data_IF_352136262930
#
_entry.id   IF_352136262930
#
_cell.length_a   1.000
_cell.length_b   1.000
_cell.length_c   1.000
_cell.angle_alpha   90.00
_cell.angle_beta   90.00
_cell.angle_gamma   90.00
#
_symmetry.space_group_name_H-M   'P 1'
#
loop_
_entity.id
_entity.type
_entity.pdbx_description
1 polymer ?
#
# COMPACT_ATOMS: atom_id res chain seq x y z
N UNK A 1 -1.59 13.11 11.89
CA UNK A 1 -2.28 13.04 13.02
C UNK A 1 -3.77 12.29 12.98
N UNK A 2 -3.53 10.86 12.96
CA UNK A 2 -5.17 10.36 12.73
C UNK A 2 -5.17 10.37 14.54
N UNK A 3 -4.39 10.36 15.54
CA UNK A 3 -4.80 10.20 16.75
C UNK A 3 -3.59 10.63 17.59
N UNK A 4 -4.26 11.03 18.54
CA UNK A 4 -2.76 11.45 20.12
C UNK A 4 -2.57 10.10 20.78
N UNK A 5 -1.62 9.81 21.74
CA UNK A 5 -1.24 9.06 22.54
C UNK A 5 -1.92 8.91 23.47
N UNK A 6 -2.62 10.14 24.34
CA UNK A 6 -3.03 10.31 25.30
C UNK A 6 -3.78 11.75 24.77
N UNK A 7 -5.29 11.61 25.03
CA UNK A 7 -6.32 12.86 25.27
C UNK A 7 -6.05 13.92 26.25
N UNK A 8 -6.25 13.28 27.48
CA UNK A 8 -6.20 13.88 28.82
C UNK A 8 -4.67 15.08 28.73
N UNK A 9 -3.87 14.26 28.54
CA UNK A 9 -2.46 15.46 28.44
C UNK A 9 -1.47 16.11 26.79
N UNK A 10 -3.11 15.91 25.84
CA UNK A 10 -2.81 16.35 24.71
C UNK A 10 -3.04 18.14 24.61
N UNK A 11 -2.01 18.63 23.62
CA UNK A 11 -2.41 19.91 23.83
C UNK A 11 -3.23 20.25 23.15
N UNK A 12 -3.84 19.71 22.09
CA UNK A 12 -5.43 19.77 21.44
C UNK A 12 -6.41 20.19 22.57
N UNK A 13 -6.45 19.20 23.39
CA UNK A 13 -7.95 19.03 24.27
C UNK A 13 -7.39 19.74 25.53
N UNK A 14 -6.33 20.15 25.74
CA UNK A 14 -5.71 21.73 26.81
C UNK A 14 -5.97 22.66 26.48
N UNK A 15 -6.25 22.87 25.30
CA UNK A 15 -6.10 24.30 24.27
C UNK A 15 -7.65 24.44 24.01
N UNK A 16 -8.35 23.63 23.55
CA UNK A 16 -9.92 24.17 23.07
C UNK A 16 -11.07 22.40 23.32
N UNK A 17 -10.98 22.06 24.77
CA UNK A 17 -11.44 20.86 24.59
C UNK A 17 -12.66 20.48 24.30
N UNK A 18 -12.48 19.52 23.45
CA UNK A 18 -13.80 18.45 22.65
C UNK A 18 -13.65 19.37 21.47
N UNK A 19 -12.49 19.74 20.64
CA UNK A 19 -12.47 20.71 19.15
C UNK A 19 -11.95 19.84 18.40
N UNK A 20 -10.47 19.27 18.82
CA UNK A 20 -9.93 18.45 18.09
C UNK A 20 -9.66 17.16 17.75
N UNK A 21 -10.73 16.31 18.39
CA UNK A 21 -11.19 15.01 18.44
C UNK A 21 -12.74 15.17 17.79
N UNK A 22 -13.08 13.63 17.14
CA UNK A 22 -14.02 13.00 17.13
C UNK A 22 -14.95 12.58 18.21
N UNK A 23 -16.38 12.89 18.05
CA UNK A 23 -17.16 12.21 19.36
C UNK A 23 -18.39 11.01 18.64
N UNK A 24 -18.50 9.77 19.27
CA UNK A 24 -19.93 8.82 18.69
C UNK A 24 -20.71 9.56 19.41
N UNK A 25 -22.04 8.97 18.72
CA UNK A 25 -23.23 9.45 19.31
C UNK A 25 -23.40 8.87 20.86
N UNK A 26 -22.51 8.53 21.55
CA UNK A 26 -22.62 8.41 23.05
C UNK A 26 -21.93 9.60 23.98
N UNK A 27 -21.66 10.95 22.76
CA UNK A 27 -21.48 11.41 23.50
C UNK A 27 -19.15 11.19 24.20
N UNK A 28 -18.83 10.13 23.89
CA UNK A 28 -17.61 9.54 23.98
C UNK A 28 -16.50 10.05 22.75
N UNK A 29 -15.60 9.99 22.67
CA UNK A 29 -14.30 9.67 22.40
C UNK A 29 -14.20 8.61 20.82
N UNK A 30 -14.39 9.15 19.82
CA UNK A 30 -14.34 8.07 18.93
C UNK A 30 -12.98 8.00 18.55
N UNK A 31 -12.85 6.20 17.61
CA UNK A 31 -11.61 5.72 18.07
C UNK A 31 -11.44 4.83 16.69
N UNK A 32 -11.88 5.80 15.35
CA UNK A 32 -11.40 4.75 14.28
C UNK A 32 -9.77 4.37 14.21
N UNK A 33 -9.22 4.73 14.92
CA UNK A 33 -7.39 4.34 15.12
C UNK A 33 -7.28 3.36 15.58
N UNK A 34 -8.10 2.92 16.59
CA UNK A 34 -7.80 1.46 17.27
C UNK A 34 -6.43 2.04 18.57
N UNK A 35 -6.39 3.01 19.18
CA UNK A 35 -5.45 3.58 19.58
C UNK A 35 -5.78 4.90 20.98
N UNK A 36 -7.20 4.57 20.69
CA UNK A 36 -8.16 5.33 21.95
C UNK A 36 -8.76 6.11 21.24
N UNK A 37 -8.58 7.00 20.53
CA UNK A 37 -9.07 8.38 20.08
C UNK A 37 -8.88 8.15 18.33
N UNK A 38 -9.14 9.31 17.65
CA UNK A 38 -9.23 9.99 16.37
C UNK A 38 -9.65 11.45 16.44
N UNK A 39 -8.69 12.01 15.51
CA UNK A 39 -8.31 13.08 15.62
C UNK A 39 -9.87 14.01 14.00
N UNK A 40 -10.39 14.99 14.38
CA UNK A 40 -10.86 15.49 13.67
C UNK A 40 -10.62 16.45 12.59
N UNK A 41 -10.09 15.43 11.84
CA UNK A 41 -9.47 16.39 10.25
C UNK A 41 -10.24 17.73 9.51
N UNK A 42 -11.62 17.22 9.91
CA UNK A 42 -13.10 17.81 9.02
C UNK A 42 -13.10 19.21 10.05
N UNK A 43 -12.42 19.47 11.13
CA UNK A 43 -12.67 20.67 11.72
C UNK A 43 -11.48 21.72 11.10
N UNK A 44 -12.29 22.55 10.84
CA UNK A 44 -11.23 23.66 10.54
C UNK A 44 -9.88 24.03 10.91
N UNK A 45 -9.50 24.16 12.30
CA UNK A 45 -8.43 24.09 13.06
C UNK A 45 -7.74 22.70 12.61
N UNK A 46 -8.18 21.97 12.81
CA UNK A 46 -7.55 20.66 13.03
C UNK A 46 -6.79 20.51 11.53
N UNK A 47 -7.53 20.43 10.28
CA UNK A 47 -7.01 20.92 8.61
C UNK A 47 -6.23 21.77 8.58
N UNK A 48 -6.32 22.44 9.20
CA UNK A 48 -5.51 23.79 9.18
C UNK A 48 -3.94 23.22 9.75
N UNK A 49 -3.94 22.45 11.13
CA UNK A 49 -3.03 22.26 11.64
C UNK A 49 -1.99 21.21 10.89
N UNK A 50 -2.89 20.54 10.24
CA UNK A 50 -2.19 19.16 9.99
C UNK A 50 -1.51 19.58 8.00
N UNK A 51 -2.40 20.53 7.27
CA UNK A 51 -1.57 21.84 6.13
C UNK A 51 -0.85 22.19 6.34
N UNK A 52 -0.44 23.31 7.84
CA UNK A 52 0.60 23.87 8.00
C UNK A 52 2.36 23.09 8.62
N UNK A 53 1.40 21.29 9.29
CA UNK A 53 2.70 20.41 9.71
C UNK A 53 2.93 20.13 8.70
N UNK A 54 2.61 19.76 7.23
CA UNK A 54 3.22 19.21 5.68
C UNK A 54 4.42 20.36 5.41
N UNK A 55 3.39 21.31 5.28
CA UNK A 55 4.22 22.64 5.01
C UNK A 55 5.25 22.76 5.55
N UNK A 56 5.20 22.60 6.40
CA UNK A 56 6.69 23.40 7.40
C UNK A 56 7.89 21.77 7.38
N UNK A 57 7.43 20.86 7.28
CA UNK A 57 8.43 20.05 6.80
C UNK A 57 8.91 20.10 5.32
N UNK A 58 8.42 20.57 4.70
CA UNK A 58 8.63 20.78 3.10
C UNK A 58 9.67 21.66 2.94
N UNK A 59 9.25 22.73 3.49
CA UNK A 59 9.88 23.57 3.28
C UNK A 59 11.02 24.59 4.11
N UNK A 60 11.09 23.91 5.66
CA UNK A 60 12.10 23.87 6.31
C UNK A 60 13.41 22.70 6.58
N UNK A 61 12.51 21.28 5.85
CA UNK A 61 13.63 20.03 6.28
C UNK A 61 13.06 19.52 4.64
N UNK A 62 12.71 20.19 3.81
CA UNK A 62 13.07 19.52 2.43
C UNK A 62 12.98 18.32 2.17
N UNK A 63 11.53 17.65 2.52
CA UNK A 63 10.72 16.75 2.22
C UNK A 63 9.65 16.14 0.83
N UNK A 64 10.31 15.14 0.43
CA UNK A 64 10.21 14.73 -0.78
C UNK A 64 8.45 14.23 -0.90
N UNK A 65 7.90 13.61 0.02
CA UNK A 65 6.89 13.18 0.28
C UNK A 65 6.31 12.91 1.94
N UNK A 66 5.10 12.08 2.03
CA UNK A 66 4.52 11.91 3.11
C UNK A 66 3.32 10.92 3.10
N UNK A 67 3.94 9.64 4.02
CA UNK A 67 3.23 8.68 3.81
C UNK A 67 2.27 8.89 5.52
N UNK A 68 0.53 8.57 4.86
CA UNK A 68 -0.37 8.83 5.86
C UNK A 68 -1.14 8.02 6.51
N UNK A 69 -0.57 7.25 8.33
CA UNK A 69 -1.04 6.33 8.84
C UNK A 69 -2.56 6.47 8.95
N UNK A 70 -3.28 5.34 8.84
CA UNK A 70 -4.74 5.24 8.93
C UNK A 70 -5.20 6.60 8.39
N UNK A 71 -5.08 6.93 6.83
CA UNK A 71 -5.40 8.04 5.82
C UNK A 71 -6.72 7.73 6.15
N UNK A 72 -7.58 6.66 5.68
CA UNK A 72 -9.04 6.81 5.86
C UNK A 72 -9.88 7.30 7.05
N UNK A 73 -8.93 7.60 7.77
CA UNK A 73 -10.03 8.46 9.12
C UNK A 73 -10.09 9.63 8.31
N UNK A 74 -9.18 10.44 7.44
CA UNK A 74 -9.47 11.85 7.40
C UNK A 74 -10.86 11.52 6.68
N UNK A 75 -10.94 12.86 6.41
CA UNK A 75 -11.61 13.59 5.19
C UNK A 75 -11.18 14.18 3.94
N UNK A 76 -11.75 13.75 2.91
CA UNK A 76 -11.45 13.77 1.60
C UNK A 76 -11.16 15.19 1.20
N UNK A 77 -11.39 16.23 2.01
CA UNK A 77 -11.24 17.95 1.63
C UNK A 77 -10.07 18.09 2.70
N UNK A 78 -10.05 17.59 3.51
CA UNK A 78 -8.35 18.06 4.34
C UNK A 78 -7.45 17.13 3.54
N UNK A 79 -7.95 16.07 2.66
CA UNK A 79 -6.54 15.32 1.69
C UNK A 79 -6.35 16.06 0.82
N UNK A 80 -7.25 16.60 -0.15
CA UNK A 80 -7.65 17.35 -1.27
C UNK A 80 -6.73 18.81 -0.73
N UNK A 81 -7.02 19.52 0.41
CA UNK A 81 -6.55 20.69 0.19
C UNK A 81 -4.68 20.42 0.97
N UNK A 82 -4.39 19.69 1.72
CA UNK A 82 -2.83 19.10 1.20
C UNK A 82 -2.27 18.93 0.20
N UNK A 83 -2.78 18.58 -0.93
CA UNK A 83 -2.56 18.01 -2.14
C UNK A 83 -2.39 18.92 -2.74
N UNK A 84 -3.38 20.12 -2.62
CA UNK A 84 -3.64 21.51 -3.20
C UNK A 84 -1.76 22.31 -3.32
N UNK A 85 -1.99 22.41 -1.66
CA UNK A 85 -1.16 23.17 -1.59
C UNK A 85 0.57 22.75 -1.36
N UNK A 86 0.50 21.36 -1.54
CA UNK A 86 2.07 21.02 -2.07
C UNK A 86 2.42 21.01 -3.35
N UNK A 87 1.78 21.03 -4.15
CA UNK A 87 1.21 21.48 -5.73
C UNK A 87 1.26 22.69 -5.58
N UNK A 88 1.23 23.85 -5.40
CA UNK A 88 1.98 24.95 -5.00
C UNK A 88 3.44 24.45 -5.00
N UNK A 89 4.33 24.17 -4.28
CA UNK A 89 5.21 24.19 -3.95
C UNK A 89 6.62 23.23 -5.25
N UNK A 90 5.60 21.67 -4.87
CA UNK A 90 6.46 20.78 -6.31
C UNK A 90 5.07 19.92 -6.38
N UNK A 91 4.90 19.71 -7.48
CA UNK A 91 3.73 18.33 -7.87
C UNK A 91 4.37 17.19 -7.61
N UNK A 92 5.59 17.11 -7.82
CA UNK A 92 6.13 15.81 -7.67
C UNK A 92 6.04 15.15 -6.39
N UNK A 93 5.90 16.42 -5.13
CA UNK A 93 6.28 15.59 -3.51
C UNK A 93 5.14 14.25 -3.59
N UNK A 94 5.35 13.72 -3.17
CA UNK A 94 4.35 12.49 -3.45
C UNK A 94 3.77 12.23 -1.88
N UNK A 95 2.39 11.54 -1.98
CA UNK A 95 1.12 11.54 -1.33
C UNK A 95 1.04 10.11 -1.23
N UNK A 96 1.15 9.49 -0.21
CA UNK A 96 0.41 7.86 -0.14
C UNK A 96 -0.36 7.74 1.33
N UNK A 97 -0.90 6.79 1.54
CA UNK A 97 -1.48 6.10 2.86
C UNK A 97 -2.20 5.47 2.71
N UNK A 98 -2.61 4.71 3.45
CA UNK A 98 -3.61 3.82 4.01
C UNK A 98 -4.86 3.96 3.98
N UNK A 99 -5.51 3.89 3.57
CA UNK A 99 -6.60 4.11 2.55
C UNK A 99 -8.04 3.10 3.57
N UNK A 100 -7.92 2.46 4.73
CA UNK A 100 -8.43 2.27 5.90
C UNK A 100 -8.67 2.71 6.92
N UNK A 101 -9.65 2.31 7.53
CA UNK A 101 -9.55 2.49 9.29
C UNK A 101 -9.21 1.00 10.30
N UNK A 102 -8.94 1.57 11.77
CA UNK A 102 -8.85 0.04 12.04
C UNK A 102 -9.81 -0.23 13.34
N UNK A 103 -11.24 0.75 13.23
CA UNK A 103 -12.68 0.55 13.36
C UNK A 103 -13.62 1.37 12.52
N UNK A 104 -15.03 1.16 12.80
CA UNK A 104 -16.00 2.13 12.38
C UNK A 104 -15.29 3.77 12.83
N UNK A 105 -15.44 4.45 10.85
CA UNK A 105 -14.92 5.98 11.79
C UNK A 105 -16.20 6.60 11.90
N UNK A 106 -16.29 8.25 12.08
CA UNK A 106 -17.15 8.96 12.42
C UNK A 106 -17.65 9.33 11.37
N UNK A 107 -17.58 9.64 10.02
CA UNK A 107 -17.87 10.39 9.12
C UNK A 107 -18.34 9.39 8.28
N UNK A 108 -19.47 9.97 7.48
CA UNK A 108 -19.95 9.01 6.43
C UNK A 108 -19.20 8.21 5.15
N UNK A 109 -19.08 7.22 4.96
CA UNK A 109 -17.84 6.43 4.07
C UNK A 109 -17.60 7.15 2.89
N UNK A 110 -18.64 8.06 2.35
CA UNK A 110 -18.41 8.52 1.12
C UNK A 110 -17.22 10.28 0.97
N UNK A 111 -17.15 10.43 2.49
CA UNK A 111 -16.92 11.45 2.75
C UNK A 111 -15.52 11.45 3.19
N UNK A 112 -14.84 9.75 3.38
CA UNK A 112 -13.51 9.62 3.73
C UNK A 112 -12.24 9.43 3.15
N UNK A 113 -11.21 9.57 3.05
CA UNK A 113 -10.18 9.20 2.53
C UNK A 113 -9.94 7.29 2.15
N UNK A 114 -11.32 6.88 2.07
CA UNK A 114 -10.46 5.53 2.03
C UNK A 114 -10.71 4.85 0.23
N UNK A 115 -10.10 3.78 0.16
CA UNK A 115 -9.19 3.03 -1.15
C UNK A 115 -10.35 3.43 -2.17
N UNK A 116 -11.88 3.36 -1.38
CA UNK A 116 -12.89 3.10 -2.35
C UNK A 116 -12.90 4.57 -3.20
N UNK A 117 -13.11 5.59 -2.23
CA UNK A 117 -12.80 6.52 -2.82
C UNK A 117 -11.76 7.29 -3.22
N UNK A 118 -10.67 6.84 -3.47
CA UNK A 118 -8.96 7.35 -4.13
C UNK A 118 -8.97 8.04 -5.50
N UNK A 119 -10.59 7.95 -6.12
CA UNK A 119 -10.76 8.42 -7.43
C UNK A 119 -11.22 9.75 -6.88
N UNK A 120 -11.84 10.23 -5.64
CA UNK A 120 -11.82 11.67 -5.47
C UNK A 120 -10.52 12.21 -5.15
N UNK A 121 -9.34 11.67 -4.81
CA UNK A 121 -7.99 12.01 -4.17
C UNK A 121 -7.14 12.43 -5.51
N UNK A 122 -7.19 12.94 -6.59
CA UNK A 122 -6.13 12.92 -8.05
C UNK A 122 -4.73 13.51 -6.73
N UNK A 123 -3.78 12.62 -7.45
CA UNK A 123 -2.46 12.49 -6.84
C UNK A 123 -1.95 12.01 -5.25
N UNK A 124 -3.04 11.03 -5.37
CA UNK A 124 -2.66 10.64 -3.62
C UNK A 124 -3.01 9.06 -3.86
N UNK A 125 -1.65 8.18 -3.44
CA UNK A 125 -1.90 6.76 -3.96
C UNK A 125 -2.15 6.38 -2.54
N UNK A 126 -2.94 4.90 -2.79
CA UNK A 126 -3.58 4.00 -1.45
C UNK A 126 -2.49 3.02 -1.53
N UNK A 127 -2.49 1.77 -0.60
CA UNK A 127 -1.91 0.69 -0.89
C UNK A 127 -2.91 -0.25 -1.22
N UNK A 128 -2.05 -1.02 -2.30
CA UNK A 128 -3.22 -2.24 -3.02
C UNK A 128 -3.33 -3.48 -2.16
N UNK A 129 -4.40 -3.63 -1.34
CA UNK A 129 -4.66 -4.95 -0.67
C UNK A 129 -5.19 -6.26 -0.76
N UNK A 130 -5.58 -6.14 -2.03
CA UNK A 130 -6.14 -6.88 -3.33
C UNK A 130 -5.08 -7.54 -4.01
N UNK A 131 -4.59 -7.30 -4.32
CA UNK A 131 -3.23 -7.53 -4.89
C UNK A 131 -2.31 -8.36 -3.87
N UNK A 132 -1.83 -7.51 -2.45
CA UNK A 132 -1.25 -8.17 -2.03
C UNK A 132 -1.86 -9.84 -1.25
N UNK A 133 -3.08 -9.70 -1.07
CA UNK A 133 -3.79 -10.42 -0.61
C UNK A 133 -3.91 -11.88 -1.56
N UNK A 134 -4.65 -11.29 -2.40
CA UNK A 134 -4.20 -12.45 -3.51
C UNK A 134 -3.00 -13.38 -4.15
N UNK A 135 -1.93 -12.69 -3.97
CA UNK A 135 -0.43 -13.07 -3.72
C UNK A 135 -0.28 -14.38 -2.12
N UNK A 136 -0.39 -13.57 -1.10
CA UNK A 136 0.23 -13.82 -0.36
C UNK A 136 -0.74 -14.43 0.82
N UNK A 137 -2.24 -14.37 0.59
CA UNK A 137 -3.24 -14.52 1.65
C UNK A 137 -3.18 -13.52 2.46
N UNK A 138 -4.98 -13.71 3.36
CA UNK A 138 -5.25 -12.51 3.79
C UNK A 138 -4.71 -12.34 5.34
N UNK A 139 -4.68 -10.94 5.44
CA UNK A 139 -4.28 -10.86 6.88
C UNK A 139 -5.31 -11.38 8.35
N UNK A 140 -6.13 -12.04 7.82
CA UNK A 140 -7.03 -12.90 9.23
C UNK A 140 -6.64 -14.17 9.20
N UNK A 141 -5.98 -14.66 8.20
CA UNK A 141 -5.80 -16.61 8.15
C UNK A 141 -3.94 -16.48 7.51
N UNK A 142 -3.60 -17.04 8.81
CA UNK A 142 -1.81 -17.33 8.62
C UNK A 142 -1.42 -18.10 8.09
N UNK A 143 -2.37 -19.39 7.23
CA UNK A 143 -2.34 -20.42 6.66
C UNK A 143 -3.00 -20.21 5.53
N UNK A 144 -3.80 -19.10 4.48
CA UNK A 144 -3.90 -19.02 3.64
C UNK A 144 -2.33 -17.96 3.03
N UNK A 145 -2.20 -18.95 1.94
CA UNK A 145 -1.18 -18.60 1.15
C UNK A 145 -1.30 -17.74 -0.57
N UNK A 146 -2.46 -18.42 -0.13
CA UNK A 146 -3.67 -17.61 -1.60
C UNK A 146 -2.49 -18.06 -2.92
N UNK A 147 -1.83 -17.82 -3.88
CA UNK A 147 -1.68 -17.42 -5.49
C UNK A 147 -0.07 -18.36 -5.15
N UNK A 148 0.48 -18.04 -4.23
CA UNK A 148 1.92 -18.18 -3.76
C UNK A 148 1.74 -19.82 -3.62
N UNK A 149 1.53 -20.37 -2.64
CA UNK A 149 1.28 -21.84 -2.68
C UNK A 149 0.02 -22.61 -3.56
N UNK A 150 -0.52 -22.03 -4.85
CA UNK A 150 -0.92 -22.53 -5.77
C UNK A 150 -2.51 -22.70 -5.81
N UNK A 151 -3.13 -22.28 -4.50
CA UNK A 151 -4.57 -21.78 -4.44
C UNK A 151 -4.82 -21.17 -5.99
N UNK A 152 -5.89 -21.57 -6.82
CA UNK A 152 -6.47 -20.87 -7.54
C UNK A 152 -7.64 -19.91 -7.33
N UNK A 153 -8.49 -19.17 -7.92
CA UNK A 153 -9.00 -17.91 -8.25
C UNK A 153 -8.26 -16.71 -7.24
N UNK A 154 -7.35 -16.52 -7.30
CA UNK A 154 -6.79 -15.03 -7.14
C UNK A 154 -6.44 -14.49 -7.99
N UNK A 155 -5.93 -14.81 -9.35
CA UNK A 155 -5.32 -14.26 -10.68
C UNK A 155 -6.24 -12.93 -11.16
N UNK A 156 -7.37 -12.99 -10.42
CA UNK A 156 -8.23 -11.62 -11.14
C UNK A 156 -7.72 -10.25 -10.25
N UNK A 157 -7.43 -10.83 -8.36
CA UNK A 157 -7.14 -9.65 -8.14
C UNK A 157 -5.48 -9.25 -7.98
N UNK A 158 -4.88 -9.71 -8.38
CA UNK A 158 -3.60 -9.86 -8.58
C UNK A 158 -3.84 -8.86 -10.15
N UNK A 159 -4.23 -9.48 -11.30
CA UNK A 159 -4.21 -8.95 -12.55
C UNK A 159 -4.91 -7.02 -12.15
N UNK A 160 -5.78 -7.07 -11.35
CA UNK A 160 -6.11 -6.25 -10.83
C UNK A 160 -5.25 -5.10 -10.46
N UNK A 161 -4.23 -5.47 -9.56
CA UNK A 161 -3.22 -5.03 -8.94
C UNK A 161 -1.76 -4.53 -10.22
N UNK A 162 -1.92 -5.41 -11.44
CA UNK A 162 -0.74 -5.53 -12.22
C UNK A 162 -1.26 -4.35 -13.25
N UNK A 163 -2.27 -3.82 -13.56
CA UNK A 163 -2.41 -2.88 -14.40
C UNK A 163 -2.94 -1.68 -13.29
N UNK A 164 -2.92 -1.31 -12.24
CA UNK A 164 -2.81 -0.40 -11.11
C UNK A 164 -4.12 0.35 -10.44
N UNK A 165 -4.87 -0.76 -10.45
CA UNK A 165 -5.93 -0.91 -9.97
C UNK A 165 -7.20 0.60 -10.96
N UNK A 166 -6.84 0.53 -11.88
CA UNK A 166 -7.61 1.56 -12.61
C UNK A 166 -8.57 0.33 -13.64
N UNK A 167 -9.66 0.97 -14.53
CA UNK A 167 -10.66 0.04 -14.85
C UNK A 167 -9.94 0.14 -16.29
N UNK A 168 -9.97 -1.64 -16.69
CA UNK A 168 -9.47 -1.97 -17.90
C UNK A 168 -10.08 -3.35 -18.22
N UNK A 169 -10.45 -2.80 -19.73
CA UNK A 169 -11.22 -4.25 -20.38
C UNK A 169 -11.16 -5.83 -20.33
N UNK A 170 -10.24 -6.31 -19.79
CA UNK A 170 -9.56 -7.37 -19.18
C UNK A 170 -9.71 -7.45 -17.41
N UNK A 171 -10.24 -7.22 -16.93
CA UNK A 171 -10.53 -6.75 -15.25
C UNK A 171 -11.89 -7.38 -15.17
N UNK A 172 -12.45 -8.38 -14.23
CA UNK A 172 -13.62 -8.93 -14.27
C UNK A 172 -13.81 -7.99 -12.58
N UNK A 173 -14.17 -6.96 -12.33
CA UNK A 173 -14.29 -6.88 -10.85
C UNK A 173 -15.05 -7.17 -9.52
N UNK A 174 -16.28 -7.88 -10.38
CA UNK A 174 -16.97 -8.86 -9.56
C UNK A 174 -16.26 -9.88 -9.21
N UNK A 175 -15.17 -10.47 -9.84
CA UNK A 175 -13.84 -11.38 -9.00
C UNK A 175 -12.81 -10.88 -8.59
N UNK A 176 -12.63 -9.78 -8.21
CA UNK A 176 -11.22 -9.32 -7.36
C UNK A 176 -11.93 -8.98 -6.02
N UNK A 177 -11.20 -9.30 -5.27
CA UNK A 177 -11.33 -9.47 -3.63
C UNK A 177 -11.37 -7.85 -3.40
N UNK A 178 -12.29 -7.66 -1.86
CA UNK A 178 -12.77 -6.49 -1.65
C UNK A 178 -13.31 -5.27 -2.38
N UNK A 179 -12.25 -5.25 -3.60
CA UNK A 179 -12.66 -3.74 -4.45
C UNK A 179 -14.10 -4.30 -5.48
N UNK A 180 -14.89 -4.37 -5.49
CA UNK A 180 -15.51 -4.60 -6.85
C UNK A 180 -15.91 -3.58 -7.77
N UNK A 181 -14.98 -2.47 -7.82
CA UNK A 181 -14.91 -1.36 -8.81
C UNK A 181 -13.86 -0.71 -8.86
N UNK A 182 -13.10 0.01 -10.20
CA UNK A 182 -11.93 0.19 -10.06
C UNK A 182 -11.80 1.49 -9.05
N UNK A 183 -10.89 1.47 -8.33
CA UNK A 183 -10.78 2.91 -7.28
C UNK A 183 -9.42 3.64 -7.91
N UNK A 184 -8.76 3.81 -8.59
CA UNK A 184 -7.88 4.57 -8.82
C UNK A 184 -8.45 4.90 -10.32
N UNK A 185 -7.93 6.53 -10.77
CA UNK A 185 -8.11 7.44 -12.01
C UNK A 185 -6.74 6.72 -12.76
N UNK A 186 -5.69 6.86 -12.52
CA UNK A 186 -4.28 6.20 -12.52
C UNK A 186 -3.58 5.68 -11.84
N UNK A 187 -2.81 4.57 -12.68
CA UNK A 187 -1.68 3.83 -11.92
C UNK A 187 -1.08 3.93 -10.83
N UNK A 188 -0.72 5.47 -10.65
CA UNK A 188 0.17 6.36 -10.15
C UNK A 188 -0.22 6.26 -8.55
N UNK A 189 -2.08 6.22 -8.73
CA UNK A 189 -2.80 6.14 -7.00
C UNK A 189 -2.61 4.82 -6.86
N UNK A 190 -2.20 3.72 -6.82
CA UNK A 190 -1.77 2.58 -6.36
C UNK A 190 -0.60 2.56 -5.97
N UNK A 191 -0.42 1.89 -4.35
CA UNK A 191 0.79 1.46 -4.19
C UNK A 191 1.10 -0.15 -4.41
N UNK A 192 1.60 -0.59 -5.01
CA UNK A 192 2.13 -2.32 -5.00
C UNK A 192 3.08 -2.96 -4.30
N UNK A 193 2.54 -3.69 -3.47
CA UNK A 193 3.03 -4.52 -1.84
C UNK A 193 3.37 -5.82 -2.12
N UNK A 194 3.94 -6.26 -1.62
CA UNK A 194 3.83 -7.50 -0.65
C UNK A 194 3.64 -7.76 0.54
N UNK A 195 4.59 -6.60 1.29
CA UNK A 195 5.01 -6.94 2.66
C UNK A 195 5.01 -5.22 3.31
N UNK A 196 4.75 -5.28 4.55
CA UNK A 196 5.37 -3.57 5.25
C UNK A 196 5.63 -4.04 6.78
N UNK A 197 5.66 -3.23 7.65
CA UNK A 197 6.03 -3.06 9.15
C UNK A 197 5.05 -3.71 9.95
N UNK A 198 3.50 -3.66 9.23
CA UNK A 198 2.54 -3.99 10.11
C UNK A 198 2.73 -5.69 9.29
N UNK A 199 1.81 -6.32 10.20
CA UNK A 199 1.87 -7.82 9.78
C UNK A 199 2.85 -8.78 9.48
N UNK A 200 2.42 -10.16 9.58
CA UNK A 200 4.24 -10.87 9.21
C UNK A 200 4.22 -10.08 7.67
N UNK A 201 5.86 -9.76 7.95
CA UNK A 201 6.88 -10.05 6.57
C UNK A 201 6.65 -10.96 5.51
N UNK A 202 6.95 -10.95 4.73
CA UNK A 202 6.87 -11.62 3.16
C UNK A 202 7.75 -13.58 3.81
N UNK A 203 8.65 -13.13 4.36
CA UNK A 203 9.55 -14.36 4.79
C UNK A 203 8.80 -15.25 5.58
N UNK A 204 8.18 -14.46 6.65
CA UNK A 204 7.76 -15.40 7.81
C UNK A 204 5.97 -15.57 7.19
N UNK A 205 5.73 -14.79 6.30
CA UNK A 205 4.08 -15.37 5.79
C UNK A 205 4.14 -16.99 4.88
N UNK A 206 5.74 -16.07 4.00
CA UNK A 206 5.69 -17.81 3.11
C UNK A 206 6.07 -18.89 4.46
N UNK A 207 6.79 -18.68 5.42
CA UNK A 207 7.61 -19.95 5.64
C UNK A 207 6.04 -20.13 6.76
N UNK A 208 5.09 -19.54 7.28
CA UNK A 208 4.03 -20.08 7.95
C UNK A 208 2.87 -20.41 6.81
N UNK A 209 2.82 -20.38 5.82
CA UNK A 209 1.82 -21.03 4.91
C UNK A 209 2.69 -22.14 4.15
N UNK A 210 4.07 -22.36 3.96
CA UNK A 210 4.16 -23.49 3.50
C UNK A 210 5.99 -24.53 4.21
N UNK A 211 5.27 -25.05 5.74
CA UNK A 211 6.17 -25.45 6.62
C UNK A 211 7.00 -26.40 6.40
N UNK A 212 6.32 -27.47 4.66
CA UNK A 212 7.23 -28.50 4.57
C UNK A 212 8.02 -27.89 3.50
N UNK A 213 8.06 -26.78 3.16
CA UNK A 213 8.91 -26.39 1.63
C UNK A 213 10.63 -26.36 2.34
N UNK A 214 11.35 -26.73 1.30
CA UNK A 214 12.72 -26.05 1.10
C UNK A 214 12.86 -24.23 1.81
N UNK A 215 14.42 -24.13 2.02
CA UNK A 215 14.55 -22.45 1.69
C UNK A 215 14.44 -21.71 0.67
N UNK A 216 15.02 -23.30 -0.54
CA UNK A 216 15.18 -23.10 -1.68
C UNK A 216 13.87 -22.76 -2.55
N UNK A 217 12.54 -23.56 -1.89
CA UNK A 217 11.60 -23.00 -2.76
C UNK A 217 10.98 -21.70 -1.92
N UNK A 218 11.33 -21.76 -0.85
CA UNK A 218 10.84 -20.48 -0.05
C UNK A 218 11.43 -18.80 -1.13
N UNK A 219 12.79 -19.33 -0.88
CA UNK A 219 13.06 -17.73 -1.83
C UNK A 219 12.37 -17.72 -3.17
N UNK A 220 12.53 -19.03 -3.78
CA UNK A 220 11.98 -19.07 -5.24
C UNK A 220 10.15 -18.43 -5.28
N UNK A 221 9.61 -18.29 -4.33
CA UNK A 221 8.35 -17.76 -3.64
C UNK A 221 8.33 -16.04 -3.37
N UNK A 222 9.62 -16.42 -2.89
CA UNK A 222 9.70 -14.87 -2.22
C UNK A 222 9.92 -14.19 -3.48
N UNK A 223 10.68 -14.23 -4.87
CA UNK A 223 11.30 -13.72 -5.63
C UNK A 223 9.96 -13.72 -7.03
N UNK A 224 8.96 -14.76 -6.70
CA UNK A 224 7.66 -14.48 -7.59
C UNK A 224 7.07 -13.24 -7.04
N UNK A 225 6.46 -13.63 -5.51
CA UNK A 225 5.96 -11.87 -5.12
C UNK A 225 6.46 -10.99 -5.33
N UNK A 226 7.95 -10.96 -5.04
CA UNK A 226 8.38 -9.15 -5.64
C UNK A 226 8.41 -9.17 -6.80
N UNK A 227 8.51 -10.21 -7.97
CA UNK A 227 7.91 -10.17 -9.38
C UNK A 227 7.03 -9.34 -9.37
N UNK A 228 5.76 -9.82 -9.06
CA UNK A 228 4.70 -9.05 -9.48
C UNK A 228 4.39 -7.48 -8.66
N UNK A 229 5.57 -7.14 -7.68
CA UNK A 229 5.56 -5.81 -7.43
C UNK A 229 5.83 -4.65 -8.34
N UNK A 230 7.08 -5.47 -8.73
CA UNK A 230 8.36 -4.95 -9.96
C UNK A 230 7.59 -4.63 -11.23
N UNK A 231 6.63 -5.49 -11.48
CA UNK A 231 6.20 -5.54 -13.17
C UNK A 231 4.66 -4.77 -12.88
N UNK A 232 4.09 -4.79 -11.93
CA UNK A 232 3.04 -3.87 -11.76
C UNK A 232 3.10 -2.29 -12.06
N UNK A 233 1.92 -1.90 -12.79
CA UNK A 233 2.07 -0.21 -13.49
C UNK A 233 1.77 0.73 -12.86
N UNK A 234 1.09 0.04 -10.81
CA UNK A 234 1.72 1.15 -9.68
C UNK A 234 2.70 1.43 -8.80
N UNK A 235 2.86 1.77 -8.43
CA UNK A 235 4.27 2.74 -7.77
C UNK A 235 4.86 1.08 -6.77
N UNK A 236 5.53 0.85 -6.80
CA UNK A 236 6.13 -0.24 -6.15
C UNK A 236 6.81 0.20 -4.65
N UNK A 237 6.74 -0.46 -3.78
CA UNK A 237 6.70 -0.68 -2.44
C UNK A 237 7.61 -1.90 -1.80
N UNK A 238 8.80 -1.76 -1.28
CA UNK A 238 9.73 -3.04 -0.59
C UNK A 238 9.63 -2.42 0.71
N UNK A 239 9.29 -3.54 1.68
CA UNK A 239 10.00 -3.38 3.01
C UNK A 239 11.27 -3.71 3.06
N UNK A 240 11.73 -2.51 3.80
CA UNK A 240 13.11 -2.67 4.15
C UNK A 240 13.58 -4.12 4.62
N UNK A 241 14.73 -5.07 3.85
CA UNK A 241 15.33 -6.13 3.69
C UNK A 241 14.72 -7.06 3.97
N UNK A 242 13.16 -6.94 2.53
CA UNK A 242 13.02 -7.70 1.67
C UNK A 242 13.63 -8.41 0.72
N UNK A 243 14.69 -8.04 0.36
CA UNK A 243 15.51 -7.91 -0.57
C UNK A 243 16.88 -8.88 0.18
N UNK A 244 16.81 -9.79 1.71
CA UNK A 244 17.94 -10.34 1.90
C UNK A 244 16.67 -11.34 2.97
N UNK A 245 15.85 -11.64 2.25
CA UNK A 245 14.98 -12.23 3.17
C UNK A 245 14.74 -11.89 4.77
N UNK A 246 14.01 -10.36 4.95
CA UNK A 246 14.03 -10.21 6.49
C UNK A 246 13.03 -11.03 6.85
N UNK A 247 13.03 -11.65 7.89
CA UNK A 247 11.84 -11.90 8.88
C UNK A 247 11.99 -11.19 10.28
N UNK A 248 10.30 -11.55 10.69
CA UNK A 248 10.20 -10.88 12.18
C UNK A 248 9.98 -12.17 13.24
N UNK A 249 10.07 -13.38 12.51
CA UNK A 249 10.56 -14.38 13.71
C UNK A 249 8.67 -14.63 13.68
N UNK A 250 7.75 -14.23 12.67
CA UNK A 250 6.16 -14.83 12.93
C UNK A 250 5.60 -13.42 13.47
N UNK A 251 6.16 -12.59 14.24
CA UNK A 251 5.33 -11.23 15.22
C UNK A 251 4.84 -10.20 13.98
N UNK A 252 3.68 -10.37 14.55
CA UNK A 252 2.68 -9.42 13.69
C UNK A 252 2.83 -8.16 14.07
N UNK A 253 2.69 -7.76 15.35
CA UNK A 253 2.66 -6.33 15.81
C UNK A 253 3.85 -6.83 16.77
N UNK A 254 4.97 -5.59 15.94
CA UNK A 254 6.37 -5.84 16.15
C UNK A 254 7.03 -4.49 16.75
N UNK A 255 6.03 -3.39 16.48
CA UNK A 255 5.94 -1.85 16.69
C UNK A 255 6.89 -1.54 17.87
N UNK A 256 7.07 -2.37 19.17
CA UNK A 256 7.26 -2.33 20.37
C UNK A 256 8.27 -3.65 21.23
N UNK A 257 8.28 -4.22 19.70
CA UNK A 257 9.72 -5.68 20.37
C UNK A 257 10.88 -5.56 19.99
N UNK A 258 11.42 -6.22 20.88
CA UNK A 258 13.16 -5.91 20.51
C UNK A 258 13.84 -5.84 19.45
N UNK A 259 15.01 -5.81 19.81
CA UNK A 259 15.96 -5.25 18.26
C UNK A 259 15.87 -6.92 17.78
N UNK A 260 16.43 -7.91 18.58
CA UNK A 260 15.86 -9.12 17.93
C UNK A 260 15.26 -9.61 17.27
N UNK A 261 13.88 -8.97 17.03
CA UNK A 261 12.81 -9.14 16.62
C UNK A 261 12.64 -7.89 15.19
N UNK A 262 13.00 -7.07 15.45
CA UNK A 262 13.16 -5.42 14.74
C UNK A 262 14.66 -5.61 13.75
N UNK A 263 15.35 -6.44 13.88
CA UNK A 263 16.60 -5.79 13.36
C UNK A 263 16.57 -7.04 11.90
N UNK A 264 17.11 -5.60 10.81
CA UNK A 264 17.67 -6.44 9.86
C UNK A 264 19.01 -6.86 9.99
N UNK A 265 18.88 -8.65 9.79
CA UNK A 265 19.76 -9.42 9.88
C UNK A 265 21.01 -9.40 8.05
N UNK A 266 21.81 -8.04 7.70
CA UNK A 266 22.52 -7.88 7.12
C UNK A 266 24.02 -8.95 6.54
N UNK A 267 23.83 -9.74 6.92
CA UNK A 267 24.63 -11.47 7.33
C UNK A 267 23.73 -12.19 6.09
N UNK A 268 22.60 -11.78 5.70
CA UNK A 268 21.93 -12.19 4.69
C UNK A 268 21.68 -11.89 4.08
N UNK A 269 22.57 -10.92 3.62
CA UNK A 269 22.94 -10.30 1.86
C UNK A 269 23.85 -11.19 1.52
N UNK A 270 24.68 -12.06 1.97
CA UNK A 270 25.31 -13.13 1.52
C UNK A 270 25.03 -14.47 1.73
N UNK A 271 24.04 -14.69 3.00
CA UNK A 271 23.49 -16.25 2.76
C UNK A 271 22.38 -16.53 1.62
N UNK A 272 20.97 -15.18 1.02
CA UNK A 272 20.14 -15.20 -0.02
C UNK A 272 20.82 -14.06 -1.24
N UNK A 273 21.88 -14.30 -1.18
CA UNK A 273 22.73 -13.53 -2.76
C UNK A 273 21.88 -13.54 -3.80
N UNK A 274 21.60 -14.84 -4.26
CA UNK A 274 20.37 -14.75 -5.66
C UNK A 274 19.36 -14.25 -5.22
N UNK A 275 18.35 -14.36 -3.90
CA UNK A 275 17.39 -13.22 -3.69
C UNK A 275 17.86 -12.00 -3.71
N UNK A 276 18.81 -11.14 -3.15
CA UNK A 276 19.45 -9.84 -3.36
C UNK A 276 19.48 -9.90 -4.87
N UNK A 277 20.64 -10.36 -5.75
CA UNK A 277 20.20 -10.12 -6.95
C UNK A 277 19.29 -9.95 -7.92
N UNK A 278 18.27 -10.66 -7.20
CA UNK A 278 17.44 -11.25 -8.07
C UNK A 278 16.30 -10.04 -8.61
N UNK A 279 16.01 -9.29 -7.06
CA UNK A 279 15.71 -8.22 -6.82
C UNK A 279 15.84 -6.79 -7.30
N UNK A 280 17.73 -6.98 -7.35
CA UNK A 280 18.37 -5.80 -7.89
C UNK A 280 18.03 -5.43 -9.72
N UNK A 281 17.93 -6.90 -9.97
CA UNK A 281 17.80 -6.97 -11.13
C UNK A 281 16.31 -6.56 -11.77
N UNK A 282 15.36 -7.00 -10.97
CA UNK A 282 14.07 -6.57 -11.27
C UNK A 282 14.11 -5.07 -11.26
N UNK A 283 14.67 -4.36 -10.22
CA UNK A 283 14.41 -2.87 -10.27
C UNK A 283 15.06 -2.26 -11.42
N UNK A 284 16.26 -3.07 -11.73
CA UNK A 284 17.01 -2.09 -13.13
C UNK A 284 16.45 -2.63 -14.38
N UNK A 285 15.31 -3.77 -14.46
CA UNK A 285 14.62 -4.14 -15.73
C UNK A 285 13.32 -3.06 -15.39
N UNK A 286 13.04 -2.49 -14.38
CA UNK A 286 11.83 -1.61 -14.67
C UNK A 286 12.22 -0.56 -14.75
N UNK A 287 13.71 0.25 -14.03
CA UNK A 287 14.14 1.40 -15.16
C UNK A 287 14.34 1.67 -16.32
N UNK A 288 14.96 0.25 -16.62
CA UNK A 288 15.39 0.53 -18.21
C UNK A 288 14.45 0.23 -18.93
N UNK A 289 12.80 -0.13 -18.39
CA UNK A 289 11.82 -0.04 -19.08
C UNK A 289 10.63 0.59 -19.01
N UNK A 290 10.48 1.66 -19.86
CA UNK A 290 9.34 2.59 -19.21
C UNK A 290 7.87 1.55 -19.52
N UNK A 291 7.91 0.93 -20.20
CA UNK A 291 6.87 0.61 -20.35
C UNK A 291 6.15 -0.06 -18.96
N UNK A 292 6.96 -0.44 -17.72
CA UNK A 292 6.76 -0.97 -16.71
C UNK A 292 6.07 -0.03 -15.60
N UNK A 293 6.25 1.62 -16.37
CA UNK A 293 5.86 2.61 -15.08
C UNK A 293 4.82 3.66 -16.42
N UNK A 294 3.68 3.33 -16.69
CA UNK A 294 3.54 3.98 -17.77
C UNK A 294 2.81 5.00 -17.02
N UNK A 295 1.84 5.23 -15.99
CA UNK A 295 1.88 5.77 -14.82
C UNK A 295 0.11 6.86 -15.52
N UNK A 296 -0.11 6.77 -16.86
CA UNK A 296 -1.42 7.07 -17.49
C UNK A 296 -2.35 5.76 -17.57
N UNK A 297 -3.78 5.80 -17.28
CA UNK A 297 -4.46 4.88 -17.59
C UNK A 297 -5.00 4.24 -18.87
N UNK A 298 -4.84 5.70 -20.20
CA UNK A 298 -4.90 5.02 -21.14
C UNK A 298 -3.77 4.74 -21.81
N UNK A 299 -2.92 4.36 -21.51
CA UNK A 299 -1.46 4.11 -22.19
C UNK A 299 -1.75 2.28 -21.34
N UNK A 300 -2.20 2.64 -20.39
CA UNK A 300 -1.80 0.80 -19.77
C UNK A 300 -2.85 0.27 -20.76
N UNK A 301 -4.50 0.80 -20.93
CA UNK A 301 -5.67 0.11 -21.42
C UNK A 301 -4.82 0.06 -22.90
N UNK A 302 -4.33 0.63 -23.60
CA UNK A 302 -3.76 0.69 -24.96
C UNK A 302 -2.71 -0.64 -24.84
N UNK A 303 -1.94 -0.38 -23.91
CA UNK A 303 -0.74 -1.23 -24.25
C UNK A 303 0.01 -2.60 -23.42
N UNK A 304 -1.54 -2.81 -22.30
CA UNK A 304 -1.45 -3.87 -21.23
C UNK A 304 -2.41 -4.94 -22.10
N UNK A 305 -1.74 -6.12 -22.15
CA UNK A 305 -2.60 -7.44 -22.46
C UNK A 305 -2.51 -8.60 -21.81
N UNK A 306 -3.23 -8.91 -21.18
CA UNK A 306 -3.43 -10.27 -20.80
C UNK A 306 -3.98 -11.48 -21.47
N UNK A 307 -2.73 -12.41 -21.58
CA UNK A 307 -2.86 -13.62 -22.98
C UNK A 307 -3.42 -14.52 -21.89
N UNK A 308 -4.60 -15.86 -22.75
CA UNK A 308 -5.00 -16.75 -22.60
C UNK A 308 -3.93 -17.46 -22.43
N UNK A 309 -4.18 -18.67 -20.81
CA UNK A 309 -3.27 -19.37 -20.54
C UNK A 309 -4.45 -20.34 -20.18
N UNK A 310 -3.54 -22.09 -20.25
CA UNK A 310 -4.40 -23.04 -20.29
C UNK A 310 -3.73 -23.28 -18.36
N UNK A 311 -4.94 -23.81 -17.57
CA UNK A 311 -4.80 -23.85 -16.15
C UNK A 311 -5.05 -23.12 -15.57
N UNK A 312 -5.00 -23.30 -13.92
CA UNK A 312 -4.92 -22.69 -12.65
C UNK A 312 -3.44 -21.83 -12.19
N UNK A 313 -4.00 -20.77 -11.85
CA UNK A 313 -2.85 -20.34 -11.18
C UNK A 313 -1.25 -19.61 -11.95
N UNK A 314 -1.86 -19.03 -12.99
CA UNK A 314 -0.87 -18.78 -14.24
C UNK A 314 -1.58 -17.12 -14.55
N UNK A 315 -0.52 -16.57 -14.69
CA UNK A 315 -0.56 -15.27 -15.21
C UNK A 315 0.19 -14.92 -16.38
N UNK A 316 -0.08 -14.40 -17.28
CA UNK A 316 0.75 -14.08 -18.71
C UNK A 316 0.10 -12.28 -19.23
N UNK A 317 1.07 -11.77 -18.86
CA UNK A 317 0.71 -10.46 -19.65
C UNK A 317 1.76 -9.75 -20.88
N UNK A 318 1.23 -8.87 -21.99
CA UNK A 318 2.41 -8.28 -22.79
C UNK A 318 2.31 -6.86 -22.39
N UNK A 319 3.49 -6.03 -22.85
CA UNK A 319 3.44 -5.33 -22.67
C UNK A 319 3.92 -4.62 -24.42
N UNK A 320 3.03 -4.35 -25.11
CA UNK A 320 3.41 -3.63 -26.72
C UNK A 320 3.10 -2.66 -27.11
N UNK A 321 3.49 -2.55 -28.68
CA UNK A 321 3.48 -1.53 -29.62
C UNK A 321 4.69 0.13 -28.73
N UNK A 322 5.83 -0.43 -28.25
CA UNK A 322 6.90 0.14 -28.14
C UNK A 322 6.32 1.23 -26.37
N UNK A 323 5.63 0.40 -25.50
CA UNK A 323 4.88 1.21 -24.83
C UNK A 323 5.54 2.76 -23.88
N UNK A 324 5.33 3.33 -23.61
CA UNK A 324 5.59 4.52 -23.06
C UNK A 324 7.23 4.85 -23.65
N UNK A 325 7.52 4.65 -24.86
CA UNK A 325 8.53 4.49 -25.80
C UNK A 325 9.71 4.13 -25.52
N UNK A 326 9.27 2.58 -24.97
CA UNK A 326 9.70 1.61 -24.39
C UNK A 326 10.76 1.21 -26.36
N UNK A 327 11.85 0.64 -26.00
CA UNK A 327 12.71 0.04 -27.49
C UNK A 327 12.12 -1.17 -27.66
N UNK A 328 11.30 -2.06 -26.75
CA UNK A 328 10.61 -3.58 -26.84
C UNK A 328 9.29 -3.71 -27.24
#
# INVERSE_FOLDING_TARGET
YNHTFDIKNSNFEKTVPGYFYRFNEKGKYADASGCGNETASDRAMMRKYMIESVLHWVNEYHIDGFRFDLMGIHDLETMNQIRAELNQIDPSIFIYGEGWAASAPQLSQEDLAMKANAYKMPGIAVFCDEMRDGLRGPFSDDHDGAFLIGEPGHEMSIMYGLVGCIEHPQIVNDSVNYSQKPWALQPTQMISYVSCHDDMCLADRIKATTPDATDEERAALHKLAETFVFTSQGVPFIFTGDEVMRDKKGVHNSYNSPDSINTVEWKNKSTYKDVFNYIKNLIALRKAHPAFRMGDAELVRKHMEFLPVEGSNLIAFMLKDHANGDEW
#
